data_IF_944815482562
#
_entry.id   IF_944815482562
#
_cell.length_a   1.000
_cell.length_b   1.000
_cell.length_c   1.000
_cell.angle_alpha   90.00
_cell.angle_beta   90.00
_cell.angle_gamma   90.00
#
_symmetry.space_group_name_H-M   'P 1'
#
loop_
_entity.id
_entity.type
_entity.pdbx_description
1 polymer ?
#
# COMPACT_ATOMS: atom_id res chain seq x y z
N UNK A 1 -2.45 -29.13 -20.26
CA UNK A 1 -1.03 -28.59 -19.44
C UNK A 1 -1.28 -28.57 -18.40
N UNK A 2 -1.92 -27.97 -17.47
CA UNK A 2 -2.39 -27.81 -15.66
C UNK A 2 -2.85 -29.24 -15.24
N UNK A 3 -3.58 -29.68 -15.75
CA UNK A 3 -4.50 -31.43 -15.69
C UNK A 3 -3.06 -32.38 -15.51
N UNK A 4 -1.65 -31.83 -16.67
CA UNK A 4 -0.76 -33.34 -16.53
C UNK A 4 -0.16 -33.04 -15.40
N UNK A 5 0.50 -31.82 -15.14
CA UNK A 5 0.89 -31.29 -14.16
C UNK A 5 0.11 -31.71 -12.87
N UNK A 6 -0.67 -31.74 -12.57
CA UNK A 6 -1.71 -31.79 -11.27
C UNK A 6 -1.56 -33.39 -11.25
N UNK A 7 -1.28 -33.98 -12.21
CA UNK A 7 -1.33 -35.64 -12.12
C UNK A 7 0.26 -36.16 -11.57
N UNK A 8 1.22 -35.33 -12.32
CA UNK A 8 2.46 -35.97 -12.54
C UNK A 8 3.36 -35.38 -11.10
N UNK A 9 3.29 -34.29 -10.74
CA UNK A 9 3.16 -33.31 -9.10
C UNK A 9 2.41 -34.02 -8.09
N UNK A 10 1.61 -34.66 -8.10
CA UNK A 10 0.49 -35.24 -7.19
C UNK A 10 0.06 -33.50 -5.87
N UNK A 11 0.07 -32.52 -6.60
CA UNK A 11 -0.20 -31.23 -5.85
C UNK A 11 -1.45 -30.93 -6.36
N UNK A 12 -2.02 -29.64 -5.77
CA UNK A 12 -3.47 -29.16 -6.14
C UNK A 12 -3.04 -28.00 -7.56
N UNK A 13 -3.89 -27.67 -7.82
CA UNK A 13 -3.63 -26.45 -8.63
C UNK A 13 -4.33 -25.14 -7.93
N UNK A 14 -3.59 -24.39 -8.11
CA UNK A 14 -4.49 -23.24 -7.53
C UNK A 14 -4.97 -22.16 -8.44
N UNK A 15 -6.37 -21.82 -8.50
CA UNK A 15 -7.00 -21.18 -9.08
C UNK A 15 -7.22 -19.78 -8.29
N UNK A 16 -6.70 -18.49 -8.52
CA UNK A 16 -7.26 -17.31 -7.86
C UNK A 16 -8.96 -16.76 -7.94
N UNK A 17 -9.22 -17.11 -6.72
CA UNK A 17 -11.26 -16.89 -6.41
C UNK A 17 -10.99 -16.03 -5.64
N UNK A 18 -10.94 -15.56 -4.66
CA UNK A 18 -11.24 -14.92 -3.37
C UNK A 18 -10.62 -13.64 -3.20
N UNK A 19 -10.26 -12.82 -4.26
CA UNK A 19 -9.97 -11.09 -4.26
C UNK A 19 -10.44 -10.93 -5.78
N UNK A 20 -11.54 -9.89 -5.66
CA UNK A 20 -11.84 -9.55 -7.14
C UNK A 20 -11.46 -7.70 -6.95
N UNK A 21 -10.79 -7.36 -8.31
CA UNK A 21 -10.20 -6.27 -8.32
C UNK A 21 -11.44 -4.92 -8.81
N UNK A 22 -11.15 -3.48 -9.05
CA UNK A 22 -12.12 -2.69 -9.14
C UNK A 22 -12.59 -3.05 -11.23
N UNK A 23 -11.87 -3.89 -11.33
CA UNK A 23 -12.60 -3.97 -12.76
C UNK A 23 -12.31 -5.43 -13.22
N UNK A 24 -13.04 -6.12 -12.06
CA UNK A 24 -13.64 -7.78 -11.90
C UNK A 24 -12.43 -8.97 -12.56
N UNK A 25 -10.76 -8.26 -11.61
CA UNK A 25 -9.84 -8.75 -12.57
C UNK A 25 -8.99 -9.59 -10.70
N UNK A 26 -8.88 -10.72 -11.17
CA UNK A 26 -8.15 -11.92 -9.98
C UNK A 26 -6.39 -11.19 -9.20
N UNK A 27 -6.28 -9.84 -10.30
CA UNK A 27 -4.95 -9.35 -10.01
C UNK A 27 -5.12 -7.60 -9.92
N UNK A 28 -4.17 -6.90 -9.33
CA UNK A 28 -3.60 -5.63 -10.07
C UNK A 28 -2.39 -5.30 -10.09
N UNK A 29 -2.50 -4.24 -11.03
CA UNK A 29 -1.11 -3.94 -12.08
C UNK A 29 -0.53 -3.03 -11.03
N UNK A 30 0.74 -3.57 -11.36
CA UNK A 30 1.66 -3.08 -10.14
C UNK A 30 3.44 -3.07 -11.11
N UNK A 31 4.13 -2.64 -10.32
CA UNK A 31 5.61 -2.61 -10.47
C UNK A 31 6.96 -2.88 -9.25
N UNK A 32 7.57 -3.79 -9.41
CA UNK A 32 7.94 -4.13 -8.51
C UNK A 32 9.79 -3.57 -8.62
N UNK A 33 10.58 -2.66 -8.57
CA UNK A 33 11.78 -1.95 -8.87
C UNK A 33 11.68 -1.66 -9.96
N UNK A 34 12.37 -1.76 -11.05
CA UNK A 34 12.06 -1.02 -12.43
C UNK A 34 11.29 -2.44 -13.26
N UNK A 35 10.62 -3.35 -12.86
CA UNK A 35 10.07 -4.70 -13.46
C UNK A 35 8.30 -4.22 -13.50
N UNK A 36 7.76 -3.87 -14.59
CA UNK A 36 6.08 -3.90 -14.09
C UNK A 36 5.37 -5.36 -13.78
N UNK A 37 4.60 -5.52 -13.92
CA UNK A 37 3.79 -6.90 -13.72
C UNK A 37 2.56 -6.96 -12.68
N UNK A 38 2.23 -8.44 -11.99
CA UNK A 38 0.75 -8.01 -11.53
C UNK A 38 1.20 -8.93 -10.40
N UNK A 39 0.18 -8.30 -9.38
CA UNK A 39 0.45 -8.64 -8.00
C UNK A 39 -0.98 -9.73 -8.30
N UNK A 40 -1.08 -10.83 -7.64
CA UNK A 40 -1.99 -11.77 -6.76
C UNK A 40 -1.88 -12.08 -5.47
N UNK A 41 -3.28 -11.52 -5.01
CA UNK A 41 -3.60 -11.70 -3.89
C UNK A 41 -4.23 -12.64 -3.65
N UNK A 42 -3.71 -13.95 -3.03
CA UNK A 42 -4.02 -15.49 -3.23
C UNK A 42 -4.72 -15.48 -1.49
N UNK A 43 -5.50 -16.77 -1.27
CA UNK A 43 -5.86 -17.27 -0.30
C UNK A 43 -4.95 -17.29 1.25
N UNK A 44 -3.63 -17.32 1.10
CA UNK A 44 -2.48 -17.61 2.23
C UNK A 44 -1.24 -16.50 1.47
N UNK A 45 -1.20 -15.75 0.51
CA UNK A 45 0.22 -15.49 -0.24
C UNK A 45 -0.28 -14.48 -1.01
N UNK A 46 0.66 -13.35 -1.06
CA UNK A 46 1.18 -12.62 -2.23
C UNK A 46 2.07 -12.94 -2.81
N UNK A 47 1.11 -12.97 -4.79
CA UNK A 47 2.07 -13.53 -5.30
C UNK A 47 2.48 -12.26 -6.96
N UNK A 48 3.84 -11.91 -6.95
CA UNK A 48 4.11 -11.06 -8.22
C UNK A 48 4.85 -11.83 -9.19
N UNK A 49 3.92 -11.68 -10.46
CA UNK A 49 4.33 -12.24 -11.61
C UNK A 49 4.56 -11.35 -12.38
N UNK A 50 6.15 -11.65 -12.76
CA UNK A 50 6.62 -10.99 -14.10
C UNK A 50 8.45 -11.11 -14.02
N UNK A 51 9.22 -10.58 -13.52
CA UNK A 51 10.29 -10.61 -13.09
C UNK A 51 10.96 -9.54 -12.00
N UNK A 52 11.59 -9.97 -10.76
CA UNK A 52 11.61 -11.75 -10.51
C UNK A 52 10.44 -11.77 -10.04
N UNK A 53 9.76 -13.12 -9.96
CA UNK A 53 8.94 -13.86 -9.52
C UNK A 53 9.16 -13.83 -7.61
N UNK A 54 8.23 -13.26 -7.07
CA UNK A 54 7.61 -13.10 -5.90
C UNK A 54 6.75 -13.61 -5.23
N UNK A 55 7.36 -14.11 -3.95
CA UNK A 55 6.11 -15.31 -2.85
C UNK A 55 6.20 -14.43 -1.17
N UNK A 56 5.16 -13.95 -1.35
CA UNK A 56 5.20 -13.61 0.10
C UNK A 56 3.72 -13.97 0.94
N UNK A 57 4.63 -14.85 1.89
CA UNK A 57 3.33 -15.92 2.58
C UNK A 57 2.40 -15.23 3.55
N UNK A 58 1.57 -14.88 4.05
CA UNK A 58 0.86 -14.10 4.99
C UNK A 58 1.52 -14.15 6.66
N UNK A 59 1.85 -15.19 6.81
CA UNK A 59 2.26 -15.79 7.96
C UNK A 59 3.84 -15.42 8.03
N UNK A 60 4.46 -14.72 6.57
CA UNK A 60 5.76 -13.93 7.21
C UNK A 60 5.51 -12.68 7.28
N UNK A 61 4.44 -12.17 7.15
CA UNK A 61 4.44 -10.70 7.22
C UNK A 61 3.66 -10.59 8.35
N UNK A 62 4.92 -8.92 8.62
CA UNK A 62 4.65 -8.04 10.02
C UNK A 62 3.59 -7.24 9.67
N UNK A 63 3.51 -6.34 8.99
CA UNK A 63 2.81 -5.52 8.37
C UNK A 63 2.85 -4.58 7.07
N UNK A 64 1.51 -4.37 6.47
CA UNK A 64 1.61 -3.75 5.28
C UNK A 64 1.33 -2.14 5.44
N UNK A 65 1.95 -1.76 4.83
CA UNK A 65 1.87 0.22 4.65
C UNK A 65 1.74 0.88 3.58
N UNK A 66 0.36 1.42 3.32
CA UNK A 66 -0.36 1.94 1.99
C UNK A 66 0.29 3.20 1.79
N UNK A 67 1.25 3.71 1.08
CA UNK A 67 2.52 4.87 0.87
C UNK A 67 1.44 5.16 -0.26
N UNK A 68 1.97 6.62 -0.05
CA UNK A 68 1.48 7.66 -1.56
C UNK A 68 0.05 7.72 -1.73
N UNK A 69 -0.93 6.54 -0.64
CA UNK A 69 -2.12 7.13 -0.33
C UNK A 69 -2.84 7.84 0.00
N UNK A 70 -3.39 9.30 0.39
CA UNK A 70 -3.76 10.50 0.88
C UNK A 70 -5.59 9.92 0.89
N UNK A 71 -6.29 9.95 1.91
CA UNK A 71 -7.59 9.65 2.01
C UNK A 71 -8.32 10.75 1.15
N UNK A 72 -7.72 12.32 0.89
CA UNK A 72 -8.81 13.43 0.60
C UNK A 72 -8.75 13.50 -0.91
N UNK A 73 -10.24 13.81 -1.43
CA UNK A 73 -10.26 13.49 -2.55
C UNK A 73 -9.94 14.83 -4.01
N UNK A 74 -9.10 15.41 -3.41
CA UNK A 74 -7.81 16.07 -3.94
C UNK A 74 -6.40 15.43 -4.26
N UNK A 75 -5.97 14.54 -3.97
CA UNK A 75 -4.91 13.64 -3.91
C UNK A 75 -4.34 13.70 -5.39
N UNK A 76 -3.25 14.38 -5.70
CA UNK A 76 -2.77 14.65 -7.20
C UNK A 76 -1.78 13.57 -8.14
N UNK A 77 -1.44 12.97 -6.74
CA UNK A 77 -1.50 11.38 -7.51
C UNK A 77 -2.68 10.14 -7.80
N UNK A 78 -2.23 9.97 -8.97
CA UNK A 78 -3.40 8.91 -9.30
C UNK A 78 -2.94 7.44 -9.08
N UNK A 79 -1.92 7.58 -8.44
CA UNK A 79 -1.40 5.90 -7.96
C UNK A 79 -1.14 5.81 -6.45
N UNK A 80 -0.99 4.77 -6.12
CA UNK A 80 -0.29 4.75 -4.25
C UNK A 80 0.72 3.65 -4.77
N UNK A 81 1.14 3.39 -3.38
CA UNK A 81 2.69 1.72 -3.37
C UNK A 81 1.52 0.91 -2.19
N UNK A 82 1.90 -0.20 -2.45
CA UNK A 82 1.82 -1.07 -1.18
C UNK A 82 3.27 -2.15 -0.51
N UNK A 83 3.89 -1.26 0.67
CA UNK A 83 5.11 -1.84 1.22
C UNK A 83 4.05 -3.16 1.75
N UNK A 84 4.93 -3.98 1.66
CA UNK A 84 4.62 -5.24 2.54
C UNK A 84 6.13 -5.83 3.32
N UNK A 85 6.22 -5.14 4.53
CA UNK A 85 6.88 -5.82 5.54
C UNK A 85 6.78 -7.32 6.15
N UNK A 86 8.27 -7.91 6.08
CA UNK A 86 8.41 -9.34 6.02
C UNK A 86 9.10 -9.83 7.87
N UNK A 87 8.56 -10.81 8.31
CA UNK A 87 8.88 -10.57 10.06
C UNK A 87 10.34 -11.37 9.79
N UNK A 88 11.01 -10.34 11.24
CA UNK A 88 12.85 -11.47 11.03
C UNK A 88 12.86 -12.47 11.19
N UNK A 89 11.61 -13.05 11.65
CA UNK A 89 11.93 -14.51 11.67
C UNK A 89 11.47 -15.50 10.57
N UNK A 90 10.83 -14.98 9.52
CA UNK A 90 10.67 -15.77 8.59
C UNK A 90 11.84 -15.46 6.93
N UNK A 91 12.47 -14.29 7.70
CA UNK A 91 13.89 -13.71 6.97
C UNK A 91 15.16 -15.42 7.71
N UNK A 92 15.29 -16.29 6.53
CA UNK A 92 16.48 -17.25 7.24
C UNK A 92 17.64 -16.53 7.82
N UNK A 93 18.00 -17.06 8.31
CA UNK A 93 20.17 -16.78 8.87
C UNK A 93 20.52 -16.68 7.63
N UNK A 94 20.73 -17.41 6.61
CA UNK A 94 21.37 -17.57 5.05
C UNK A 94 20.71 -15.99 4.23
N UNK A 95 19.65 -15.68 4.48
CA UNK A 95 19.06 -14.55 3.87
C UNK A 95 19.87 -13.10 4.08
N UNK A 96 20.93 -13.30 3.92
CA UNK A 96 21.93 -11.92 3.97
C UNK A 96 21.65 -10.88 3.10
N UNK A 97 20.58 -10.91 1.75
CA UNK A 97 20.63 -10.75 0.63
C UNK A 97 19.14 -10.43 0.21
N UNK A 98 18.00 -10.62 1.23
CA UNK A 98 16.14 -10.51 0.96
C UNK A 98 16.10 -9.10 1.60
N UNK A 99 15.47 -8.53 0.82
CA UNK A 99 14.75 -7.34 1.00
C UNK A 99 13.60 -7.44 2.07
N UNK A 100 13.71 -6.82 3.53
CA UNK A 100 12.71 -7.18 4.52
C UNK A 100 11.23 -6.87 4.15
N UNK A 101 11.28 -5.53 2.94
CA UNK A 101 10.45 -4.96 2.52
C UNK A 101 10.20 -5.78 0.88
N UNK A 102 9.23 -5.89 0.31
CA UNK A 102 8.47 -5.60 -0.75
C UNK A 102 7.74 -4.16 -0.67
N UNK A 103 8.20 -3.47 -2.03
CA UNK A 103 7.29 -2.37 -2.74
C UNK A 103 6.40 -2.75 -3.68
N UNK A 104 5.23 -2.89 -3.86
CA UNK A 104 4.35 -3.11 -5.03
C UNK A 104 4.06 -1.00 -5.00
N UNK A 105 4.75 -1.25 -6.35
CA UNK A 105 4.66 0.48 -6.89
C UNK A 105 3.52 0.63 -8.26
N UNK A 106 3.34 2.17 -8.48
CA UNK A 106 2.21 2.87 -8.91
C UNK A 106 0.68 1.94 -8.86
N UNK A 107 0.24 1.18 -8.39
CA UNK A 107 -0.84 0.81 -8.05
C UNK A 107 -2.22 1.56 -8.58
N UNK A 108 -3.00 1.72 -9.28
CA UNK A 108 -4.22 2.63 -9.42
C UNK A 108 -4.90 2.38 -8.18
N UNK A 109 -5.43 4.03 -8.22
CA UNK A 109 -6.00 4.19 -6.76
C UNK A 109 -7.88 3.67 -6.63
N UNK A 110 -8.05 2.88 -7.73
CA UNK A 110 -9.20 2.44 -7.70
C UNK A 110 -9.47 1.17 -7.02
N UNK A 111 -8.19 0.27 -7.34
CA UNK A 111 -7.51 -0.34 -6.25
C UNK A 111 -8.10 -0.56 -5.01
N UNK A 112 -7.90 0.54 -4.42
CA UNK A 112 -7.53 0.57 -3.10
C UNK A 112 -8.41 0.01 -2.12
N UNK A 113 -9.59 0.37 -2.57
CA UNK A 113 -10.82 -0.44 -1.79
C UNK A 113 -11.11 -1.93 -1.38
N UNK A 114 -10.76 -2.27 -3.21
CA UNK A 114 -10.83 -3.56 -3.19
C UNK A 114 -9.73 -4.38 -2.07
N UNK A 115 -8.42 -3.95 -2.30
CA UNK A 115 -7.36 -4.60 -1.62
C UNK A 115 -7.01 -4.40 -0.34
N UNK A 116 -7.65 -3.14 0.07
CA UNK A 116 -7.29 -2.96 1.79
C UNK A 116 -8.67 -3.71 2.10
N UNK A 117 -9.91 -3.91 1.65
CA UNK A 117 -11.05 -5.05 2.29
C UNK A 117 -10.65 -6.49 2.21
N UNK A 118 -9.46 -6.84 1.22
CA UNK A 118 -9.23 -7.56 1.00
C UNK A 118 -7.79 -8.68 2.31
N UNK A 119 -7.59 -7.87 2.36
CA UNK A 119 -6.07 -7.32 3.40
C UNK A 119 -6.70 -7.24 4.91
N UNK A 120 -7.47 -6.44 5.17
CA UNK A 120 -8.30 -6.99 6.20
C UNK A 120 -9.04 -7.97 6.62
N UNK A 121 -9.57 -8.82 5.81
CA UNK A 121 -10.26 -9.55 5.67
C UNK A 121 -9.06 -11.14 6.05
N UNK A 122 -8.13 -10.98 5.52
CA UNK A 122 -6.85 -11.71 5.92
C UNK A 122 -6.08 -11.67 7.19
N UNK A 123 -6.89 -10.66 8.11
CA UNK A 123 -6.00 -10.25 9.27
C UNK A 123 -4.79 -9.82 9.56
N UNK A 124 -4.26 -9.13 8.05
CA UNK A 124 -3.19 -8.91 8.16
C UNK A 124 -3.11 -7.29 8.44
N UNK A 125 -2.07 -6.95 9.10
CA UNK A 125 -2.05 -5.75 10.12
C UNK A 125 -1.76 -4.33 9.21
N UNK A 126 -2.33 -3.35 9.30
CA UNK A 126 -1.98 -1.97 8.07
C UNK A 126 -1.82 -1.37 9.22
N UNK A 127 -0.23 -0.26 8.87
CA UNK A 127 -0.41 0.10 9.52
C UNK A 127 -0.43 1.53 9.36
N UNK A 128 -0.83 2.36 8.45
CA UNK A 128 -1.76 3.58 7.82
C UNK A 128 -2.85 3.17 7.37
N UNK A 129 -3.72 2.50 8.63
CA UNK A 129 -4.96 2.60 8.24
C UNK A 129 -5.71 4.39 8.25
N UNK A 130 -6.60 4.58 7.18
CA UNK A 130 -7.05 5.99 7.38
C UNK A 130 -8.09 6.00 8.53
N UNK A 131 -7.86 6.27 10.10
CA UNK A 131 -8.29 6.80 10.89
C UNK A 131 -9.58 7.50 10.27
N UNK A 132 -10.69 6.99 10.58
CA UNK A 132 -11.90 7.86 10.08
C UNK A 132 -11.76 9.24 10.89
N UNK A 133 -10.92 9.54 11.90
CA UNK A 133 -10.48 10.48 12.87
C UNK A 133 -9.69 11.72 12.19
N UNK A 134 -8.44 11.08 11.16
CA UNK A 134 -7.52 11.95 10.82
C UNK A 134 -8.65 13.06 9.65
N UNK A 135 -9.42 13.22 9.35
CA UNK A 135 -10.01 13.93 8.73
C UNK A 135 -10.26 15.74 9.14
N UNK A 136 -9.77 15.32 10.73
CA UNK A 136 -10.27 16.95 11.16
C UNK A 136 -9.25 17.62 11.63
N UNK A 137 -7.84 16.99 11.20
CA UNK A 137 -6.23 17.57 11.69
C UNK A 137 -6.14 18.74 10.18
N UNK A 138 -6.90 19.08 9.30
CA UNK A 138 -6.40 19.76 8.50
C UNK A 138 -6.19 21.10 8.26
N UNK A 139 -6.75 21.78 9.24
CA UNK A 139 -6.80 23.46 9.06
C UNK A 139 -6.06 23.89 9.82
N UNK A 140 -5.14 24.92 9.53
CA UNK A 140 -4.58 26.12 9.38
C UNK A 140 -3.90 26.17 8.79
N UNK A 141 -4.38 27.18 7.63
CA UNK A 141 -3.65 27.74 6.66
C UNK A 141 -3.24 28.79 7.56
N UNK A 142 -1.95 29.11 7.34
CA UNK A 142 -1.17 29.96 8.07
C UNK A 142 -1.34 31.20 6.78
N UNK A 143 -2.14 32.10 7.03
CA UNK A 143 -1.76 33.34 6.17
C UNK A 143 -2.81 34.37 7.47
N UNK A 144 -1.84 35.45 7.47
CA UNK A 144 -1.91 36.66 8.18
C UNK A 144 -1.69 37.66 8.76
N UNK A 145 -0.37 37.74 9.10
CA UNK A 145 0.48 38.57 9.62
C UNK A 145 -0.26 39.80 9.77
N UNK A 146 -1.20 40.37 10.10
CA UNK A 146 -1.54 41.99 9.92
C UNK A 146 -1.52 42.25 11.18
N UNK A 147 -0.71 43.03 11.88
CA UNK A 147 -0.56 43.63 12.82
C UNK A 147 -0.89 45.64 12.83
N UNK A 148 -2.26 45.56 12.84
CA UNK A 148 -2.75 47.18 13.17
C UNK A 148 -2.40 47.50 14.64
N UNK A 149 -1.78 48.60 14.46
CA UNK A 149 -1.68 49.46 15.88
C UNK A 149 -1.66 50.41 15.46
N UNK A 150 -2.81 51.21 15.54
CA UNK A 150 -3.54 52.66 15.63
C UNK A 150 -3.01 52.94 17.23
N UNK A 151 -2.04 53.94 17.37
CA UNK A 151 -2.36 55.60 17.16
C UNK A 151 -2.13 56.44 18.68
N UNK A 152 -1.14 57.20 18.92
CA UNK A 152 -2.10 58.31 19.72
C UNK A 152 -0.71 59.21 19.47
N UNK A 153 -0.84 60.68 18.86
CA UNK A 153 0.01 61.51 18.93
C UNK A 153 0.28 62.36 20.07
N UNK A 154 1.51 62.70 20.41
CA UNK A 154 1.39 64.30 21.44
C UNK A 154 2.55 65.03 20.74
N UNK A 155 2.19 66.15 20.29
CA UNK A 155 3.14 67.26 19.74
C UNK A 155 4.26 68.04 20.80
N UNK A 156 4.96 68.93 20.07
CA UNK A 156 5.33 70.24 20.49
C UNK A 156 6.53 69.96 21.81
N UNK A 157 7.89 70.24 21.39
CA UNK A 157 8.45 71.81 20.86
C UNK A 157 10.06 72.16 21.47
N UNK A 158 10.76 73.06 20.76
CA UNK A 158 11.95 73.28 20.48
C UNK A 158 12.96 72.61 19.68
#
# INVERSE_FOLDING_TARGET
IAKIFKVLSQKKVFIPKQYQSAREQFSVRCSVKANDGLLYPLAKSFIFINKPTIIIKFEDIDYVEFKRYEPAANSATRNFDLAVYIKESAVGADAKDRDREVVFMSIDRSEYVSLSDYIKTKEIKVKNLPDAASAAYGGKARMGGMEEGDGEDSAEDD
#
